data_IF_481216573287
#
_entry.id   IF_481216573287
#
_cell.length_a   1.000
_cell.length_b   1.000
_cell.length_c   1.000
_cell.angle_alpha   90.00
_cell.angle_beta   90.00
_cell.angle_gamma   90.00
#
_symmetry.space_group_name_H-M   'P 1'
#
loop_
_entity.id
_entity.type
_entity.pdbx_description
1 polymer ?
#
# COMPACT_ATOMS: atom_id res chain seq x y z
N UNK A 1 15.95 11.23 17.79
CA UNK A 1 15.11 10.90 16.46
C UNK A 1 13.77 11.44 17.49
N UNK A 2 12.69 12.08 16.81
CA UNK A 2 11.36 12.23 16.93
C UNK A 2 10.86 11.18 16.18
N UNK A 3 10.27 9.98 17.19
CA UNK A 3 9.99 8.55 16.42
C UNK A 3 9.12 8.90 15.13
N UNK A 4 8.54 7.97 14.30
CA UNK A 4 6.81 7.85 13.83
C UNK A 4 6.14 7.19 14.90
N UNK A 5 5.10 7.47 15.01
CA UNK A 5 3.58 6.85 15.43
C UNK A 5 2.55 6.19 14.26
N UNK A 6 1.76 5.14 15.11
CA UNK A 6 0.87 4.86 13.96
C UNK A 6 0.04 4.36 14.78
N UNK A 7 -1.53 4.97 14.62
CA UNK A 7 -2.50 4.30 14.98
C UNK A 7 -2.91 3.75 13.56
N UNK A 8 -3.63 2.61 13.63
CA UNK A 8 -4.22 1.33 12.57
C UNK A 8 -5.60 0.87 13.06
N UNK A 9 -6.69 0.62 11.75
CA UNK A 9 -7.52 -0.17 12.39
C UNK A 9 -7.58 -1.75 12.30
N UNK A 10 -8.23 -1.80 13.26
CA UNK A 10 -8.52 -3.00 13.32
C UNK A 10 -9.38 -3.83 13.00
N UNK A 11 -9.26 -4.68 12.79
CA UNK A 11 -8.55 -6.15 12.19
C UNK A 11 -8.17 -5.45 11.31
N UNK A 12 -7.05 -6.11 11.05
CA UNK A 12 -6.09 -5.89 9.56
C UNK A 12 -6.51 -6.92 8.57
N UNK A 13 -6.60 -6.33 7.55
CA UNK A 13 -7.29 -7.19 6.55
C UNK A 13 -6.27 -7.27 5.43
N UNK A 14 -6.64 -6.96 4.18
CA UNK A 14 -5.78 -6.57 2.46
C UNK A 14 -4.97 -5.33 2.57
N UNK A 15 -5.53 -4.57 3.43
CA UNK A 15 -4.56 -2.88 3.78
C UNK A 15 -4.49 -2.91 5.03
N UNK A 16 -3.38 -2.24 5.65
CA UNK A 16 -2.99 -1.51 6.59
C UNK A 16 -3.98 0.01 6.50
N UNK A 17 -4.77 -0.01 6.70
CA UNK A 17 -5.76 1.70 7.21
C UNK A 17 -5.57 2.19 8.66
N UNK A 18 -4.74 3.65 8.68
CA UNK A 18 -4.49 3.96 9.86
C UNK A 18 -4.28 5.73 9.99
N UNK A 19 -3.45 6.21 10.75
CA UNK A 19 -2.41 7.37 10.62
C UNK A 19 -1.20 7.42 11.08
N UNK A 20 -0.38 7.99 10.14
CA UNK A 20 0.95 7.84 10.82
C UNK A 20 1.34 9.32 11.10
N UNK A 21 1.77 9.27 12.31
CA UNK A 21 2.55 11.09 12.81
C UNK A 21 4.16 10.90 12.45
N UNK A 22 4.38 11.71 11.46
CA UNK A 22 5.43 11.90 11.62
C UNK A 22 6.47 12.95 11.25
N UNK A 23 7.91 12.90 12.17
CA UNK A 23 8.39 14.53 12.73
C UNK A 23 8.88 15.17 11.31
N UNK A 24 7.88 16.87 11.37
CA UNK A 24 8.67 17.57 10.43
C UNK A 24 10.03 18.29 10.74
N UNK A 25 10.26 18.98 9.87
CA UNK A 25 12.09 19.62 9.97
C UNK A 25 11.59 20.60 11.06
N UNK A 26 10.39 21.24 11.33
CA UNK A 26 9.80 22.31 12.41
C UNK A 26 9.91 21.50 13.25
N UNK A 27 10.88 21.90 14.53
CA UNK A 27 10.74 21.02 15.70
C UNK A 27 9.30 21.42 16.41
N UNK A 28 9.08 20.54 17.17
CA UNK A 28 7.11 20.07 17.18
C UNK A 28 6.41 20.42 16.82
N UNK A 29 6.39 20.27 14.91
CA UNK A 29 5.58 19.62 14.01
C UNK A 29 5.47 18.56 13.61
N UNK A 30 4.48 18.24 13.52
CA UNK A 30 3.69 17.06 12.73
C UNK A 30 3.50 16.48 10.97
N UNK A 31 4.62 16.26 10.23
CA UNK A 31 3.21 15.82 9.02
C UNK A 31 2.35 14.42 9.67
N UNK A 32 0.77 14.66 9.17
CA UNK A 32 -0.29 13.72 9.54
C UNK A 32 -0.66 13.30 8.16
N UNK A 33 -0.57 11.62 8.27
CA UNK A 33 -0.61 10.74 6.52
C UNK A 33 -1.81 9.70 7.13
N UNK A 34 -3.13 9.95 6.17
CA UNK A 34 -3.78 9.10 6.16
C UNK A 34 -3.32 7.94 5.48
N UNK A 35 -2.94 6.55 5.89
CA UNK A 35 -2.01 5.46 5.55
C UNK A 35 -3.17 4.80 4.83
N UNK A 36 -2.72 3.96 3.74
CA UNK A 36 -3.78 2.92 2.81
C UNK A 36 -2.74 2.45 2.17
N UNK A 37 -2.15 1.52 3.13
CA UNK A 37 -0.96 0.51 2.57
C UNK A 37 -1.30 -0.53 2.21
N UNK A 38 -1.30 -1.58 0.81
CA UNK A 38 -1.63 -2.55 0.53
C UNK A 38 -0.57 -3.77 1.02
N UNK A 39 -1.15 -4.71 1.87
CA UNK A 39 -0.29 -5.31 2.28
C UNK A 39 -0.30 -6.99 1.49
N UNK A 40 -0.71 -7.03 0.51
CA UNK A 40 -0.16 -8.40 -0.62
C UNK A 40 1.16 -7.76 -1.05
N UNK A 41 1.60 -6.73 -1.19
CA UNK A 41 2.94 -6.27 -1.83
C UNK A 41 3.81 -6.50 -1.06
N UNK A 42 4.81 -7.50 -1.20
CA UNK A 42 5.97 -7.66 0.02
C UNK A 42 6.87 -6.39 0.99
N UNK A 43 6.54 -6.32 2.11
CA UNK A 43 7.43 -5.37 2.11
C UNK A 43 7.93 -5.25 4.01
N UNK A 44 8.96 -4.95 4.24
CA UNK A 44 9.32 -5.03 6.54
C UNK A 44 9.00 -3.86 6.60
N UNK A 45 8.90 -2.59 6.44
CA UNK A 45 8.50 -1.19 6.54
C UNK A 45 7.60 -0.65 6.33
N UNK A 46 6.39 0.30 6.71
CA UNK A 46 5.24 1.03 6.15
C UNK A 46 6.00 1.41 5.40
N UNK A 47 5.38 1.98 4.51
CA UNK A 47 5.35 2.47 2.92
C UNK A 47 4.00 3.61 2.97
N UNK A 48 4.62 5.07 2.42
CA UNK A 48 3.99 6.05 2.42
C UNK A 48 3.20 6.04 0.97
N UNK A 49 4.16 5.20 -0.12
CA UNK A 49 3.47 5.25 -1.61
C UNK A 49 2.09 5.90 -1.85
N UNK A 50 1.37 4.77 -1.03
CA UNK A 50 -0.21 5.47 -1.39
C UNK A 50 -1.03 6.21 -0.20
N UNK A 51 -0.67 6.87 0.47
CA UNK A 51 -0.68 7.21 1.08
C UNK A 51 -0.54 8.75 1.13
N UNK A 52 -1.96 9.74 2.09
CA UNK A 52 -1.82 10.86 1.53
C UNK A 52 -1.85 12.05 2.96
N UNK A 53 -1.21 13.32 2.65
CA UNK A 53 -1.03 13.67 3.64
C UNK A 53 -2.33 14.68 3.85
N UNK A 54 -2.76 14.81 5.27
CA UNK A 54 -3.73 15.48 5.55
C UNK A 54 -3.39 17.18 5.21
N UNK A 55 -4.23 17.79 4.88
CA UNK A 55 -3.82 19.13 4.80
C UNK A 55 -3.14 19.34 3.53
N UNK A 56 -2.42 18.71 2.51
CA UNK A 56 -1.82 18.68 1.74
C UNK A 56 -0.05 19.01 1.89
N UNK A 57 0.44 19.08 0.94
CA UNK A 57 1.70 20.46 1.12
C UNK A 57 2.69 20.15 2.00
N UNK A 58 2.82 21.45 2.38
CA UNK A 58 3.64 21.68 3.77
C UNK A 58 3.22 21.32 4.78
N UNK A 59 1.66 21.20 4.87
CA UNK A 59 0.85 21.32 5.91
C UNK A 59 1.22 20.54 7.38
N UNK A 60 1.37 21.03 8.67
CA UNK A 60 2.01 20.55 9.81
C UNK A 60 0.59 20.64 11.05
N UNK A 61 0.94 20.16 11.93
CA UNK A 61 -0.03 19.89 12.65
C UNK A 61 0.81 19.98 13.87
N UNK A 62 0.74 21.25 15.67
CA UNK A 62 1.88 21.17 16.39
C UNK A 62 1.36 20.38 17.64
N UNK A 63 2.29 19.48 17.81
CA UNK A 63 2.17 18.77 19.20
C UNK A 63 1.84 19.11 20.40
N UNK A 64 1.85 20.59 20.39
CA UNK A 64 1.60 21.26 21.61
C UNK A 64 -0.13 21.56 21.40
N UNK A 65 -0.16 21.70 20.21
CA UNK A 65 -2.00 21.49 19.94
C UNK A 65 -2.46 20.29 20.02
N UNK A 66 -2.67 19.74 20.89
CA UNK A 66 -3.60 18.35 21.21
C UNK A 66 -5.29 18.15 20.75
N UNK A 67 -5.61 19.62 20.82
CA UNK A 67 -6.89 19.41 20.22
C UNK A 67 -6.83 19.17 18.33
N UNK A 68 -6.26 20.15 17.93
CA UNK A 68 -5.77 20.46 16.56
C UNK A 68 -5.14 19.01 16.14
N UNK A 69 -4.18 18.44 16.39
CA UNK A 69 -3.68 16.94 16.29
C UNK A 69 -4.54 15.70 16.56
N UNK A 70 -5.64 15.69 17.99
CA UNK A 70 -6.67 14.72 17.70
C UNK A 70 -8.00 14.97 16.68
N UNK A 71 -8.14 16.34 16.09
CA UNK A 71 -9.19 16.57 14.95
C UNK A 71 -8.47 15.84 13.40
N UNK A 72 -6.99 15.95 13.18
CA UNK A 72 -6.42 15.81 12.34
C UNK A 72 -6.97 14.40 12.12
N UNK A 73 -6.48 13.52 13.28
CA UNK A 73 -6.61 11.90 13.16
C UNK A 73 -7.99 11.94 13.04
N UNK A 74 -8.73 12.16 13.62
CA UNK A 74 -10.27 11.84 13.52
C UNK A 74 -10.52 12.09 12.04
N UNK A 75 -10.12 12.53 11.55
CA UNK A 75 -10.64 13.10 10.56
C UNK A 75 -9.94 12.39 9.01
N UNK A 76 -8.48 12.15 9.46
CA UNK A 76 -7.63 10.38 8.77
C UNK A 76 -8.38 9.67 8.98
N UNK A 77 -9.10 9.08 10.18
CA UNK A 77 -9.78 7.66 10.64
C UNK A 77 -10.95 8.21 9.61
N UNK A 78 -11.96 8.95 9.70
CA UNK A 78 -13.36 9.24 8.82
C UNK A 78 -13.01 9.27 7.91
N UNK A 79 -12.22 9.37 6.99
CA UNK A 79 -11.92 9.65 5.55
C UNK A 79 -11.18 8.78 4.96
N UNK A 80 -11.23 7.00 5.92
CA UNK A 80 -10.15 5.94 4.99
C UNK A 80 -11.60 5.58 4.65
N UNK A 81 -10.86 4.71 3.07
CA UNK A 81 -11.55 4.54 2.00
C UNK A 81 -12.29 2.47 2.91
N UNK A 82 -13.31 2.09 2.31
CA UNK A 82 -13.38 0.68 2.49
C UNK A 82 -12.13 -0.03 1.67
N UNK A 83 -11.80 -1.24 1.82
CA UNK A 83 -10.46 -2.18 1.27
C UNK A 83 -11.08 -2.18 -0.41
N UNK A 84 -12.61 -2.41 -0.33
CA UNK A 84 -12.94 -2.46 -1.58
C UNK A 84 -13.16 -1.30 -2.32
N UNK A 85 -13.08 -0.05 -2.03
CA UNK A 85 -13.18 0.74 -2.72
C UNK A 85 -12.17 1.55 -2.86
N UNK A 86 -10.83 0.62 -2.00
CA UNK A 86 -9.42 1.28 -2.07
C UNK A 86 -8.77 -0.01 -3.24
N UNK A 87 -9.39 -0.98 -3.74
CA UNK A 87 -9.22 -2.26 -4.32
C UNK A 87 -9.42 -1.68 -5.74
N UNK A 88 -10.36 -0.84 -5.61
CA UNK A 88 -11.16 -0.75 -7.07
C UNK A 88 -10.36 0.62 -7.70
N UNK A 89 -9.76 1.86 -6.66
CA UNK A 89 -8.87 2.63 -7.14
C UNK A 89 -7.54 1.81 -6.97
N UNK A 90 -7.10 1.00 -6.66
CA UNK A 90 -5.69 0.45 -6.93
C UNK A 90 -5.40 -0.08 -8.56
N UNK A 91 -6.66 -0.79 -8.74
CA UNK A 91 -7.19 -1.47 -9.69
C UNK A 91 -7.33 -0.61 -11.34
N UNK A 92 -7.30 1.12 -10.93
CA UNK A 92 -7.95 1.57 -12.00
C UNK A 92 -6.21 2.64 -11.98
N UNK A 93 -5.08 2.01 -11.31
CA UNK A 93 -3.79 2.51 -11.89
C UNK A 93 -3.45 2.68 -13.11
N UNK A 94 -3.08 3.54 -13.67
CA UNK A 94 -2.16 3.61 -14.83
C UNK A 94 -0.58 3.83 -14.93
N UNK A 95 -0.19 2.47 -14.49
CA UNK A 95 1.35 2.76 -13.87
C UNK A 95 2.67 3.28 -14.39
N UNK A 96 2.47 3.21 -16.53
CA UNK A 96 3.23 3.75 -16.97
C UNK A 96 4.16 3.05 -16.80
N UNK A 97 5.70 3.90 -16.80
CA UNK A 97 7.06 3.14 -16.31
C UNK A 97 7.56 2.70 -15.08
N UNK A 98 6.40 2.96 -14.24
CA UNK A 98 6.61 2.27 -12.54
C UNK A 98 6.39 1.51 -12.46
N UNK A 99 7.36 0.01 -12.48
CA UNK A 99 7.40 -0.69 -11.86
C UNK A 99 7.00 -1.45 -11.07
N UNK A 100 6.50 -0.41 -9.56
CA UNK A 100 6.01 -0.84 -8.22
C UNK A 100 4.33 -0.55 -8.64
N UNK A 101 3.86 0.27 -9.32
CA UNK A 101 2.43 0.55 -9.54
C UNK A 101 2.47 -0.39 -10.74
N UNK A 102 3.16 -0.78 -11.48
CA UNK A 102 2.71 -2.09 -12.14
C UNK A 102 2.30 -3.44 -11.13
N UNK A 103 2.63 -3.66 -10.09
CA UNK A 103 2.94 -4.26 -9.48
C UNK A 103 1.81 -4.79 -8.67
N UNK A 104 1.73 -3.28 -8.29
CA UNK A 104 0.04 -3.18 -7.16
C UNK A 104 -1.27 -2.80 -8.11
N UNK A 105 -1.16 -2.81 -9.30
CA UNK A 105 -2.08 -2.72 -10.14
C UNK A 105 -2.76 -3.78 -10.67
N UNK A 106 -1.60 -4.81 -11.18
CA UNK A 106 -1.68 -6.33 -11.49
C UNK A 106 -2.65 -6.73 -10.34
N UNK A 107 -2.15 -7.41 -9.07
CA UNK A 107 -2.62 -7.72 -7.78
C UNK A 107 -3.85 -6.99 -7.95
N UNK A 108 -4.25 -5.62 -8.05
CA UNK A 108 -5.62 -5.31 -7.53
C UNK A 108 -6.22 -6.00 -8.45
N UNK A 109 -6.31 -6.05 -9.98
CA UNK A 109 -7.16 -6.22 -11.34
C UNK A 109 -6.90 -7.57 -10.60
N UNK A 110 -6.79 -8.75 -10.55
CA UNK A 110 -6.74 -9.65 -10.49
C UNK A 110 -7.59 -9.64 -8.74
N UNK A 111 -7.98 -9.41 -7.80
CA UNK A 111 -8.71 -9.21 -6.92
C UNK A 111 -10.16 -8.89 -7.46
N UNK A 112 -9.97 -7.41 -8.46
CA UNK A 112 -11.25 -7.27 -8.88
C UNK A 112 -11.79 -8.09 -10.27
N UNK A 113 -10.99 -8.72 -10.57
CA UNK A 113 -11.37 -10.25 -11.68
C UNK A 113 -11.21 -9.43 -12.98
N UNK A 114 -10.72 -8.12 -13.05
CA UNK A 114 -10.19 -7.82 -14.50
C UNK A 114 -8.88 -8.16 -14.81
N UNK A 115 -9.15 -10.06 -15.39
CA UNK A 115 -8.17 -11.02 -15.60
C UNK A 115 -7.32 -10.05 -16.68
N UNK A 116 -7.70 -10.02 -17.93
CA UNK A 116 -7.18 -9.92 -19.23
C UNK A 116 -6.56 -8.24 -18.70
N UNK A 117 -6.76 -7.17 -18.07
CA UNK A 117 -6.37 -5.77 -17.60
C UNK A 117 -4.84 -6.43 -17.13
N UNK A 118 -5.02 -7.40 -15.95
CA UNK A 118 -3.81 -7.79 -15.13
C UNK A 118 -2.93 -8.33 -15.91
N UNK A 119 -2.64 -9.20 -17.02
CA UNK A 119 -1.95 -9.84 -17.81
C UNK A 119 -1.57 -8.74 -18.90
N UNK A 120 -2.29 -7.71 -19.37
CA UNK A 120 -1.82 -6.40 -20.20
C UNK A 120 -0.83 -5.71 -18.87
N UNK A 121 -1.04 -5.59 -18.02
CA UNK A 121 -0.09 -4.75 -17.11
C UNK A 121 0.87 -5.89 -16.54
N UNK A 122 1.22 -6.77 -16.50
CA UNK A 122 2.44 -8.07 -16.28
C UNK A 122 3.40 -7.76 -17.72
N UNK A 123 2.79 -8.20 -18.66
CA UNK A 123 3.13 -8.08 -20.14
C UNK A 123 4.26 -6.36 -20.42
N UNK A 124 3.30 -5.70 -20.12
CA UNK A 124 3.97 -4.23 -20.08
C UNK A 124 5.35 -4.00 -18.81
N UNK A 125 5.11 -4.61 -17.66
CA UNK A 125 5.82 -4.65 -16.87
C UNK A 125 7.48 -5.56 -16.95
N UNK A 126 6.94 -6.46 -17.91
CA UNK A 126 7.95 -7.32 -18.48
C UNK A 126 9.05 -6.19 -19.12
N UNK A 127 9.08 -5.37 -20.06
CA UNK A 127 9.12 -5.07 -21.34
C UNK A 127 9.96 -3.47 -20.64
N UNK A 128 10.30 -2.82 -18.88
CA UNK A 128 10.80 -2.53 -18.67
C UNK A 128 12.09 -3.01 -18.40
N UNK A 129 13.28 -1.83 -19.02
CA UNK A 129 14.81 -1.69 -19.01
C UNK A 129 15.26 -1.43 -17.66
N UNK A 130 15.42 -0.81 -16.99
CA UNK A 130 15.49 -0.64 -15.71
C UNK A 130 16.44 -1.64 -14.67
N UNK A 131 17.75 -1.22 -15.23
CA UNK A 131 18.90 -2.20 -14.55
C UNK A 131 18.88 -2.59 -12.96
N UNK A 132 18.34 -2.29 -11.79
CA UNK A 132 18.74 -1.69 -10.30
C UNK A 132 17.83 -2.83 -9.97
N UNK A 133 18.69 -3.38 -8.84
CA UNK A 133 17.99 -4.55 -8.40
C UNK A 133 17.34 -4.17 -7.88
N UNK A 134 16.73 -3.51 -6.65
CA UNK A 134 15.30 -3.89 -6.71
C UNK A 134 13.97 -3.96 -8.19
N UNK A 135 14.29 -3.45 -9.51
CA UNK A 135 13.70 -3.46 -10.10
C UNK A 135 13.49 -5.10 -10.77
N UNK A 136 14.61 -5.42 -10.88
CA UNK A 136 14.77 -7.26 -10.95
C UNK A 136 13.90 -8.05 -9.90
N UNK A 137 13.68 -7.81 -8.55
CA UNK A 137 13.34 -8.43 -7.61
C UNK A 137 11.73 -8.16 -8.05
N UNK A 138 11.15 -6.97 -8.54
CA UNK A 138 9.64 -6.94 -8.94
C UNK A 138 9.11 -7.81 -9.90
N UNK A 139 10.32 -7.71 -10.94
CA UNK A 139 10.36 -8.37 -12.10
C UNK A 139 9.90 -10.32 -12.00
N UNK A 140 11.07 -10.69 -11.19
CA UNK A 140 10.55 -12.34 -10.51
C UNK A 140 9.66 -12.36 -9.76
N UNK A 141 8.93 -11.63 -9.04
CA UNK A 141 7.80 -11.65 -8.58
C UNK A 141 6.59 -11.27 -9.46
N UNK A 142 6.44 -10.39 -10.31
CA UNK A 142 5.50 -10.11 -11.45
C UNK A 142 5.20 -12.06 -12.45
N UNK A 143 6.52 -12.15 -12.78
CA UNK A 143 6.68 -13.27 -13.52
C UNK A 143 6.01 -14.85 -12.51
N UNK A 144 6.66 -15.10 -11.46
CA UNK A 144 5.70 -16.09 -10.65
C UNK A 144 4.48 -15.81 -10.57
N UNK A 145 4.22 -14.78 -9.84
CA UNK A 145 2.87 -14.00 -9.83
C UNK A 145 1.52 -14.57 -11.56
N UNK A 146 2.38 -14.69 -12.49
CA UNK A 146 1.63 -14.51 -13.82
C UNK A 146 1.62 -15.86 -13.97
N UNK A 147 2.66 -16.82 -13.78
CA UNK A 147 2.36 -17.81 -13.98
C UNK A 147 1.68 -18.74 -13.08
N UNK A 148 1.44 -18.46 -11.93
CA UNK A 148 0.72 -18.41 -10.51
C UNK A 148 -1.51 -18.31 -11.22
N UNK A 149 -1.09 -17.35 -12.05
CA UNK A 149 -2.39 -16.45 -12.34
C UNK A 149 -2.64 -17.58 -13.71
N UNK A 150 -2.21 -17.91 -14.52
CA UNK A 150 -2.17 -19.19 -16.04
C UNK A 150 -2.30 -20.50 -15.56
N UNK A 151 -1.90 -21.09 -14.36
CA UNK A 151 -2.03 -22.32 -13.94
C UNK A 151 -2.81 -22.92 -13.02
N UNK A 152 -3.36 -21.64 -11.81
CA UNK A 152 -4.46 -22.03 -10.55
C UNK A 152 -5.50 -21.10 -10.99
N UNK A 153 -5.22 -19.83 -11.98
CA UNK A 153 -6.22 -18.96 -12.15
C UNK A 153 -6.92 -17.95 -10.82
N UNK A 154 -7.63 -17.50 -11.00
CA UNK A 154 -7.65 -15.99 -10.52
C UNK A 154 -7.72 -16.58 -8.95
N UNK A 155 -8.46 -17.52 -8.27
CA UNK A 155 -8.80 -18.11 -7.72
C UNK A 155 -7.29 -18.55 -6.93
N UNK A 156 -6.46 -19.04 -6.70
CA UNK A 156 -5.24 -19.61 -6.76
C UNK A 156 -4.87 -18.27 -6.00
N UNK A 157 -4.76 -17.12 -7.51
CA UNK A 157 -3.85 -16.36 -7.61
C UNK A 157 -4.40 -15.47 -6.36
N UNK A 158 -5.55 -15.41 -5.96
CA UNK A 158 -6.22 -14.31 -5.27
C UNK A 158 -5.65 -15.17 -3.25
N UNK A 159 -5.94 -16.21 -2.97
CA UNK A 159 -5.59 -16.77 -2.22
C UNK A 159 -3.77 -16.76 -1.76
N UNK A 160 -2.75 -16.69 -2.93
CA UNK A 160 -1.39 -16.31 -2.65
C UNK A 160 -1.52 -15.00 -1.92
N UNK A 161 -1.86 -14.03 -2.89
CA UNK A 161 -2.02 -12.51 -2.15
C UNK A 161 -2.77 -12.22 -0.90
N UNK A 162 -3.48 -13.00 -0.70
CA UNK A 162 -4.17 -13.18 1.09
C UNK A 162 -3.19 -13.37 1.83
N UNK A 163 -2.43 -14.60 1.24
CA UNK A 163 -1.44 -15.62 2.30
C UNK A 163 0.03 -14.51 2.64
N UNK A 164 0.36 -13.95 1.54
CA UNK A 164 1.19 -12.50 1.22
C UNK A 164 0.59 -11.43 2.29
N UNK A 165 -0.65 -10.98 2.28
CA UNK A 165 -0.73 -10.05 2.93
C UNK A 165 -0.91 -10.13 4.97
N UNK A 166 -1.65 -11.52 4.67
CA UNK A 166 -0.78 -11.85 6.51
C UNK A 166 0.56 -12.34 6.98
N UNK A 167 1.52 -12.30 6.23
CA UNK A 167 2.28 -12.31 6.22
C UNK A 167 3.35 -11.19 6.28
N UNK A 168 3.25 -10.50 5.35
CA UNK A 168 3.60 -8.72 5.78
C UNK A 168 2.92 -7.91 7.16
N UNK A 169 1.74 -8.21 7.37
CA UNK A 169 1.44 -7.80 8.69
C UNK A 169 2.09 -8.39 9.59
N UNK A 170 2.32 -9.81 9.53
CA UNK A 170 2.93 -10.32 10.56
C UNK A 170 4.31 -9.71 10.85
N UNK A 171 5.44 -9.53 9.32
CA UNK A 171 6.30 -8.94 9.23
C UNK A 171 6.23 -7.76 9.80
N UNK A 172 5.39 -7.11 9.83
CA UNK A 172 5.11 -5.72 10.73
C UNK A 172 4.70 -5.75 11.87
N UNK A 173 4.48 -6.57 12.59
CA UNK A 173 3.63 -6.77 13.58
C UNK A 173 2.70 -5.94 14.00
N UNK A 174 1.95 -6.39 13.21
CA UNK A 174 0.52 -5.81 12.92
C UNK A 174 -0.32 -6.52 13.39
N UNK A 175 -0.45 -8.15 13.92
CA UNK A 175 -0.99 -9.44 13.80
C UNK A 175 0.10 -10.07 14.75
N UNK A 176 -0.62 -10.69 15.68
CA UNK A 176 -0.03 -11.77 16.28
C UNK A 176 0.32 -13.23 15.50
N UNK A 177 1.00 -13.89 15.49
CA UNK A 177 1.33 -15.58 14.79
C UNK A 177 0.57 -16.07 15.50
#
# INVERSE_FOLDING_TARGET
MQGRRLAYRAPVGRFLFGVLAEGSVAKGQRYIWRLSMPLFEPSDSVDLSYSERIGGGSSTVSVEDEPALARAVAAAIESSASEEAEMARLADLSPGPNIRLSETAAYANTYVGHIGRAFAILEAARATTDDREWVGQIKERLQRFERLLREDGRAGAVEHLDAQAVHTAQTLNLIHR
#
